data_IF_104212175775
#
_entry.id   IF_104212175775
#
_cell.length_a   1.000
_cell.length_b   1.000
_cell.length_c   1.000
_cell.angle_alpha   90.00
_cell.angle_beta   90.00
_cell.angle_gamma   90.00
#
_symmetry.space_group_name_H-M   'P 1'
#
loop_
_entity.id
_entity.type
_entity.pdbx_description
1 polymer ?
#
# COMPACT_ATOMS: atom_id res chain seq x y z
N UNK A 1 -1.09 -8.43 36.53
CA UNK A 1 -1.77 -8.82 35.62
C UNK A 1 -1.59 -7.91 34.49
N UNK A 2 -0.38 -8.11 33.65
CA UNK A 2 -0.79 -7.32 32.39
C UNK A 2 -1.41 -7.90 31.30
N UNK A 3 -1.77 -6.46 30.96
CA UNK A 3 -2.64 -6.49 29.88
C UNK A 3 -1.83 -6.89 28.21
N UNK A 4 -2.44 -8.30 27.57
CA UNK A 4 -1.93 -8.68 26.38
C UNK A 4 -2.05 -7.13 25.77
N UNK A 5 -0.67 -7.03 25.14
CA UNK A 5 -0.73 -6.11 23.94
C UNK A 5 -1.11 -6.99 22.74
N UNK A 6 -2.25 -6.99 22.14
CA UNK A 6 -2.57 -7.27 20.54
C UNK A 6 -1.66 -6.76 19.64
N UNK A 7 -0.44 -7.23 19.45
CA UNK A 7 0.34 -6.80 18.05
C UNK A 7 -0.62 -7.04 16.77
N UNK A 8 -1.26 -6.46 16.89
CA UNK A 8 -2.70 -6.37 15.20
C UNK A 8 -1.64 -5.99 13.88
N UNK A 9 -1.06 -7.51 13.14
CA UNK A 9 -0.21 -7.39 12.34
C UNK A 9 -1.55 -7.10 11.33
N UNK A 10 -0.55 -5.40 11.14
CA UNK A 10 -1.59 -4.52 9.95
C UNK A 10 -1.30 -5.52 8.28
N UNK A 11 -0.56 -6.63 8.03
CA UNK A 11 -0.44 -7.15 7.04
C UNK A 11 -2.04 -8.01 6.73
N UNK A 12 -2.66 -8.21 8.10
CA UNK A 12 -3.74 -8.91 7.88
C UNK A 12 -4.97 -8.59 7.05
N UNK A 13 -5.04 -7.20 7.53
CA UNK A 13 -6.09 -6.34 6.99
C UNK A 13 -5.70 -5.96 5.60
N UNK A 14 -4.26 -5.30 5.54
CA UNK A 14 -4.37 -5.01 3.70
C UNK A 14 -4.47 -6.37 2.74
N UNK A 15 -4.37 -7.24 2.54
CA UNK A 15 -4.82 -8.28 2.36
C UNK A 15 -6.72 -8.85 1.66
N UNK A 16 -7.42 -8.31 2.81
CA UNK A 16 -8.52 -8.05 3.27
C UNK A 16 -9.49 -7.45 2.39
N UNK A 17 -8.83 -6.05 2.68
CA UNK A 17 -9.13 -4.96 1.97
C UNK A 17 -9.09 -5.48 0.23
N UNK A 18 -7.72 -5.51 -0.57
CA UNK A 18 -7.71 -5.91 -1.32
C UNK A 18 -8.53 -6.39 -2.23
N UNK A 19 -9.27 -7.52 -1.15
CA UNK A 19 -10.95 -8.10 -2.01
C UNK A 19 -11.39 -7.38 -2.69
N UNK A 20 -12.21 -7.71 -3.55
CA UNK A 20 -13.31 -6.49 -4.45
C UNK A 20 -14.06 -6.47 -3.24
N UNK A 21 -14.34 -4.84 -3.33
CA UNK A 21 -15.65 -4.75 -2.70
C UNK A 21 -16.88 -5.35 -3.23
N UNK A 22 -17.45 -6.50 -2.58
CA UNK A 22 -19.10 -6.34 -3.37
C UNK A 22 -19.71 -5.43 -3.30
N UNK A 23 -20.04 -4.72 -4.41
CA UNK A 23 -21.48 -4.21 -4.48
C UNK A 23 -22.60 -4.94 -4.15
N UNK A 24 -23.29 -4.34 -2.21
CA UNK A 24 -24.27 -4.61 -1.94
C UNK A 24 -25.51 -4.67 -2.83
N UNK A 25 -25.36 -5.88 -3.36
CA UNK A 25 -27.04 -5.98 -4.38
C UNK A 25 -26.99 -7.46 -4.02
N UNK A 26 -27.82 -7.81 -3.06
CA UNK A 26 -28.84 -8.84 -3.01
C UNK A 26 -29.14 -10.39 -3.82
N UNK A 27 -29.19 -10.99 -3.00
CA UNK A 27 -29.47 -12.15 -3.09
C UNK A 27 -28.44 -13.58 -4.20
N UNK A 28 -28.17 -14.43 -4.48
CA UNK A 28 -28.59 -15.22 -4.59
C UNK A 28 -27.49 -16.47 -4.24
N UNK A 29 -27.97 -17.83 -3.12
CA UNK A 29 -26.83 -18.71 -3.07
C UNK A 29 -26.72 -19.50 -3.58
N UNK A 30 -25.02 -20.26 -4.21
CA UNK A 30 -24.81 -21.07 -5.52
C UNK A 30 -23.95 -20.27 -6.61
N UNK A 31 -23.73 -19.05 -5.88
CA UNK A 31 -22.18 -18.88 -6.97
C UNK A 31 -20.61 -19.01 -6.91
N UNK A 32 -19.91 -19.90 -7.06
CA UNK A 32 -18.65 -20.25 -7.58
C UNK A 32 -17.85 -18.85 -6.42
N UNK A 33 -17.34 -19.01 -5.21
CA UNK A 33 -16.62 -17.91 -4.88
C UNK A 33 -15.67 -18.35 -5.70
N UNK A 34 -15.48 -16.41 -5.99
CA UNK A 34 -14.72 -15.55 -7.28
C UNK A 34 -13.27 -15.70 -6.57
N UNK A 35 -12.67 -16.66 -6.05
CA UNK A 35 -11.77 -16.42 -5.69
C UNK A 35 -10.55 -15.23 -6.57
N UNK A 36 -10.33 -14.67 -4.98
CA UNK A 36 -8.99 -13.49 -5.10
C UNK A 36 -7.97 -13.60 -6.99
N UNK A 37 -8.28 -13.92 -7.64
CA UNK A 37 -7.44 -14.13 -8.40
C UNK A 37 -6.87 -13.11 -9.58
N UNK A 38 -7.69 -11.80 -8.89
CA UNK A 38 -7.28 -10.32 -9.67
C UNK A 38 -6.62 -9.63 -8.92
N UNK A 39 -6.18 -9.74 -7.82
CA UNK A 39 -5.09 -9.35 -6.62
C UNK A 39 -3.61 -9.93 -6.97
N UNK A 40 -3.70 -11.29 -7.01
CA UNK A 40 -3.20 -12.46 -7.43
C UNK A 40 -1.84 -12.50 -8.73
N UNK A 41 -2.27 -11.59 -9.68
CA UNK A 41 -1.97 -11.06 -10.80
C UNK A 41 -1.27 -10.17 -11.13
N UNK A 42 -1.83 -9.31 -10.23
CA UNK A 42 -0.88 -7.88 -9.95
C UNK A 42 0.71 -7.68 -9.38
N UNK A 43 1.53 -7.68 -10.30
CA UNK A 43 3.08 -7.65 -9.90
C UNK A 43 3.57 -6.11 -9.51
N UNK A 44 3.19 -5.19 -9.81
CA UNK A 44 3.56 -4.27 -9.59
C UNK A 44 3.01 -3.54 -8.11
N UNK A 45 3.74 -3.04 -7.67
CA UNK A 45 3.30 -2.36 -6.13
C UNK A 45 3.63 -0.77 -5.93
N UNK A 46 2.64 -0.04 -5.42
CA UNK A 46 3.21 1.19 -5.20
C UNK A 46 2.48 1.15 -3.62
N UNK A 47 4.03 1.45 -3.00
CA UNK A 47 3.35 1.74 -1.19
C UNK A 47 3.96 2.86 -0.48
N UNK A 48 2.89 3.23 0.15
CA UNK A 48 2.82 4.71 0.41
C UNK A 48 3.27 4.32 1.94
N UNK A 49 3.96 5.07 3.06
CA UNK A 49 4.12 5.07 4.07
C UNK A 49 4.55 6.22 4.72
N UNK A 50 4.25 6.36 5.98
CA UNK A 50 5.36 7.66 6.73
C UNK A 50 6.53 7.51 7.62
N UNK A 51 6.27 5.99 8.03
CA UNK A 51 7.24 5.48 8.92
C UNK A 51 8.24 4.12 8.30
N UNK A 52 9.41 3.86 8.49
CA UNK A 52 10.29 3.26 8.04
C UNK A 52 9.91 1.46 7.97
N UNK A 53 8.64 1.13 9.06
CA UNK A 53 8.09 0.17 9.45
C UNK A 53 7.21 -0.36 8.59
N UNK A 54 6.46 0.51 7.57
CA UNK A 54 5.86 0.73 6.48
C UNK A 54 6.35 0.19 5.42
N UNK A 55 7.32 -0.57 5.32
CA UNK A 55 8.38 -1.10 4.15
C UNK A 55 7.54 -2.61 4.25
N UNK A 56 7.21 -3.06 5.32
CA UNK A 56 7.08 -4.58 5.82
C UNK A 56 4.97 -4.24 5.46
N UNK A 57 4.60 -3.30 5.33
CA UNK A 57 3.29 -3.73 4.26
C UNK A 57 3.31 -4.40 3.19
N UNK A 58 4.27 -4.69 2.21
CA UNK A 58 4.53 -5.13 1.13
C UNK A 58 4.94 -6.70 1.69
N UNK A 59 4.93 -7.69 2.76
CA UNK A 59 5.65 -8.46 3.21
C UNK A 59 4.05 -9.51 3.08
N UNK A 60 5.06 -10.61 1.79
CA UNK A 60 3.59 -11.75 1.31
C UNK A 60 3.29 -11.11 0.42
N UNK A 61 3.34 -10.31 0.13
CA UNK A 61 2.88 -9.78 -1.05
C UNK A 61 3.74 -10.72 -2.32
N UNK A 62 2.99 -10.84 -3.50
CA UNK A 62 4.12 -11.90 -4.72
C UNK A 62 4.03 -10.52 -5.55
N UNK A 63 5.01 -9.67 -5.53
CA UNK A 63 5.75 -8.38 -6.41
C UNK A 63 7.17 -9.02 -7.67
N UNK A 64 6.55 -8.34 -8.55
CA UNK A 64 8.36 -8.13 -9.52
C UNK A 64 8.53 -6.79 -9.16
N UNK A 65 7.86 -5.55 -9.32
CA UNK A 65 8.40 -3.84 -9.15
C UNK A 65 7.44 -3.41 -7.51
N UNK A 66 8.42 -2.76 -7.01
CA UNK A 66 8.07 -2.33 -6.02
C UNK A 66 8.52 -0.68 -6.20
N UNK A 67 7.47 0.46 -6.31
CA UNK A 67 8.05 1.96 -5.85
C UNK A 67 7.22 1.88 -4.21
N UNK A 68 7.88 2.58 -3.73
CA UNK A 68 7.99 2.99 -1.96
C UNK A 68 8.20 4.44 -2.37
N UNK A 69 6.73 5.39 -1.75
CA UNK A 69 6.60 6.20 -1.26
C UNK A 69 6.78 6.97 0.21
N UNK A 70 7.87 7.70 1.00
CA UNK A 70 7.90 7.52 2.12
C UNK A 70 7.05 9.32 2.17
N UNK A 71 6.51 9.54 3.41
CA UNK A 71 6.60 11.00 4.03
C UNK A 71 7.04 11.05 5.57
N UNK A 72 8.20 11.98 5.41
CA UNK A 72 8.63 12.33 6.45
C UNK A 72 8.49 13.59 7.05
N UNK A 73 7.37 13.85 7.70
CA UNK A 73 6.81 14.89 8.16
C UNK A 73 7.67 15.38 9.74
N UNK A 74 8.23 14.49 10.32
CA UNK A 74 8.70 14.76 11.72
C UNK A 74 10.34 14.40 11.63
N UNK A 75 10.97 14.88 12.35
CA UNK A 75 12.37 14.80 13.04
C UNK A 75 13.41 14.61 11.58
N UNK A 76 12.99 15.44 10.69
CA UNK A 76 13.95 15.35 9.19
C UNK A 76 15.23 15.24 9.35
N UNK A 77 15.79 15.88 9.96
CA UNK A 77 17.32 16.06 9.78
C UNK A 77 18.28 14.79 10.01
N UNK A 78 17.53 14.35 11.23
CA UNK A 78 17.89 13.47 12.12
C UNK A 78 17.44 11.63 11.05
N UNK A 79 16.08 11.87 10.51
CA UNK A 79 15.61 10.37 9.64
C UNK A 79 15.85 10.63 8.34
N UNK A 80 16.29 11.38 7.88
CA UNK A 80 16.13 12.01 6.28
C UNK A 80 17.22 11.20 5.47
N UNK A 81 18.40 10.38 6.35
CA UNK A 81 19.41 9.50 5.88
C UNK A 81 18.89 7.74 5.52
N UNK A 82 18.40 7.84 6.54
CA UNK A 82 17.24 6.36 6.73
C UNK A 82 16.34 6.05 6.16
N UNK A 83 15.60 7.20 6.15
CA UNK A 83 14.48 7.58 4.72
C UNK A 83 14.66 6.95 3.35
N UNK A 84 15.76 8.13 2.73
CA UNK A 84 16.16 8.00 1.55
C UNK A 84 17.50 6.55 1.41
N UNK A 85 17.41 5.83 2.46
CA UNK A 85 17.95 4.55 1.83
C UNK A 85 16.68 3.95 1.80
N UNK A 86 15.83 3.73 2.72
CA UNK A 86 15.07 2.84 2.82
C UNK A 86 13.42 2.73 1.62
N UNK A 87 13.00 4.27 1.27
CA UNK A 87 12.18 4.68 0.29
C UNK A 87 12.67 4.90 -0.84
N UNK A 88 12.29 5.02 -2.11
CA UNK A 88 12.40 5.01 -3.53
C UNK A 88 12.32 6.73 -3.66
N UNK A 89 11.39 7.21 -2.88
CA UNK A 89 11.00 8.76 -2.83
C UNK A 89 10.84 8.80 -1.68
N UNK A 90 10.92 10.11 -0.97
CA UNK A 90 11.16 11.00 0.04
C UNK A 90 10.16 12.26 -0.60
N UNK A 91 9.08 12.42 0.58
CA UNK A 91 8.27 13.67 0.73
C UNK A 91 8.84 14.20 2.10
N UNK A 92 9.29 15.33 2.33
CA UNK A 92 9.15 16.14 3.57
C UNK A 92 8.26 17.04 3.94
N UNK A 93 8.46 17.17 5.00
CA UNK A 93 7.19 18.23 5.77
C UNK A 93 5.98 18.40 5.05
N UNK A 94 5.44 17.56 5.36
CA UNK A 94 4.03 17.01 5.22
C UNK A 94 3.29 17.50 3.58
N UNK A 95 4.66 17.08 3.18
CA UNK A 95 4.19 17.44 1.60
C UNK A 95 2.97 16.94 1.10
N UNK A 96 1.87 17.32 0.16
CA UNK A 96 0.72 16.90 -0.48
C UNK A 96 1.01 15.63 -1.23
N UNK A 97 0.08 14.53 -1.44
CA UNK A 97 0.03 13.60 -2.29
C UNK A 97 0.43 13.60 -4.09
N UNK A 98 0.43 15.12 -4.56
CA UNK A 98 0.72 15.17 -5.75
C UNK A 98 1.39 14.58 -6.48
N UNK A 99 2.44 14.25 -6.03
CA UNK A 99 3.59 13.44 -6.82
C UNK A 99 3.40 12.18 -7.02
N UNK A 100 3.11 11.66 -5.85
CA UNK A 100 2.35 10.15 -6.28
C UNK A 100 1.51 10.35 -7.38
N UNK A 101 0.30 10.74 -7.06
CA UNK A 101 -0.65 10.86 -8.04
C UNK A 101 -0.07 11.20 -10.05
N UNK A 102 0.92 11.95 -9.88
CA UNK A 102 1.65 12.60 -10.90
C UNK A 102 2.24 11.16 -11.25
N UNK A 103 3.12 10.55 -10.56
CA UNK A 103 3.81 9.49 -11.14
C UNK A 103 2.87 8.20 -11.40
N UNK A 104 1.91 7.81 -11.26
CA UNK A 104 0.52 7.25 -11.49
C UNK A 104 0.13 7.03 -12.85
N UNK A 105 -0.13 9.11 -12.77
CA UNK A 105 -0.66 8.92 -13.89
C UNK A 105 0.22 8.99 -14.87
N UNK A 106 1.82 8.71 -14.74
CA UNK A 106 2.40 8.17 -16.19
C UNK A 106 2.64 7.08 -16.17
N UNK A 107 2.83 5.83 -15.22
CA UNK A 107 2.63 5.24 -14.75
C UNK A 107 1.73 4.35 -15.71
N UNK A 108 0.03 4.82 -15.37
CA UNK A 108 -0.95 4.64 -16.26
C UNK A 108 -1.76 5.75 -17.06
N UNK A 109 -0.69 5.56 -18.19
CA UNK A 109 -1.56 6.70 -19.50
C UNK A 109 -2.98 6.29 -19.82
N UNK A 110 -4.29 7.50 -19.46
CA UNK A 110 -5.36 7.23 -19.58
C UNK A 110 -5.61 7.14 -20.73
N UNK A 111 -5.39 6.25 -21.85
CA UNK A 111 -5.94 6.04 -23.23
C UNK A 111 -7.40 7.15 -23.23
N UNK A 112 -7.04 8.28 -23.80
CA UNK A 112 -7.89 8.97 -23.90
C UNK A 112 -9.05 8.31 -25.42
N UNK A 113 -10.56 8.15 -24.62
CA UNK A 113 -11.61 7.84 -25.57
C UNK A 113 -11.65 9.48 -25.97
#
# INVERSE_FOLDING_TARGET
MGKTIHSLNKNEHALDMAAPLHDRLGDNIDAPTYENASVKTRRNVLLLGDHIGDLGMSDGLNYENRISAGFLNDNVENSLDSYRKAFDVVYLNDAPMWGVVKLVSQLCPSEGH
#
